data_IF_482895085743
#
_entry.id   IF_482895085743
#
_cell.length_a   1.000
_cell.length_b   1.000
_cell.length_c   1.000
_cell.angle_alpha   90.00
_cell.angle_beta   90.00
_cell.angle_gamma   90.00
#
_symmetry.space_group_name_H-M   'P 1'
#
loop_
_entity.id
_entity.type
_entity.pdbx_description
1 polymer ?
#
# COMPACT_ATOMS: atom_id res chain seq x y z
N UNK A 1 -10.37 -35.28 -16.77
CA UNK A 1 -9.00 -34.98 -17.45
C UNK A 1 -8.71 -33.37 -17.05
N UNK A 2 -7.67 -33.13 -16.73
CA UNK A 2 -7.16 -32.08 -16.41
C UNK A 2 -7.04 -31.06 -17.83
N UNK A 3 -7.15 -29.56 -17.15
CA UNK A 3 -7.32 -28.81 -17.99
C UNK A 3 -6.61 -27.63 -17.90
N UNK A 4 -6.42 -26.61 -18.62
CA UNK A 4 -5.56 -25.47 -18.33
C UNK A 4 -6.04 -24.70 -16.92
N UNK A 5 -7.36 -24.99 -16.59
CA UNK A 5 -7.42 -23.87 -15.54
C UNK A 5 -7.08 -24.70 -14.12
N UNK A 6 -6.56 -25.66 -14.13
CA UNK A 6 -5.75 -26.98 -13.18
C UNK A 6 -4.52 -26.55 -12.89
N UNK A 7 -3.98 -25.35 -14.02
CA UNK A 7 -2.70 -25.29 -14.06
C UNK A 7 -1.77 -24.98 -12.69
N UNK A 8 -2.31 -24.34 -11.99
CA UNK A 8 -1.74 -23.91 -10.12
C UNK A 8 -1.60 -25.30 -9.52
N UNK A 9 -2.50 -26.91 -9.88
CA UNK A 9 -2.55 -27.46 -8.89
C UNK A 9 -1.48 -28.33 -9.94
N UNK A 10 -1.53 -28.57 -11.12
CA UNK A 10 -0.31 -29.30 -11.97
C UNK A 10 1.02 -28.98 -11.53
N UNK A 11 1.30 -27.53 -11.47
CA UNK A 11 2.50 -26.45 -11.15
C UNK A 11 2.75 -27.07 -9.32
N UNK A 12 2.19 -27.20 -8.60
CA UNK A 12 2.51 -28.15 -7.14
C UNK A 12 3.12 -29.03 -6.99
N UNK A 13 2.31 -30.04 -8.26
CA UNK A 13 2.26 -31.26 -8.06
C UNK A 13 3.86 -31.74 -8.91
N UNK A 14 4.28 -30.65 -9.95
CA UNK A 14 5.19 -30.71 -10.61
C UNK A 14 6.79 -30.96 -9.80
N UNK A 15 6.42 -29.41 -8.98
CA UNK A 15 7.42 -28.91 -8.41
C UNK A 15 7.64 -30.69 -6.92
N UNK A 16 6.26 -30.77 -6.40
CA UNK A 16 6.49 -32.06 -5.22
C UNK A 16 7.27 -33.10 -5.41
N UNK A 17 6.74 -33.43 -7.44
CA UNK A 17 7.96 -34.53 -7.77
C UNK A 17 9.22 -34.42 -8.15
N UNK A 18 9.71 -32.79 -8.81
CA UNK A 18 10.91 -32.45 -9.00
C UNK A 18 12.32 -32.60 -7.35
N UNK A 19 11.36 -32.68 -6.34
CA UNK A 19 11.82 -31.74 -5.24
C UNK A 19 12.27 -33.65 -4.73
N UNK A 20 11.33 -34.16 -4.91
CA UNK A 20 11.47 -35.84 -4.52
C UNK A 20 12.91 -36.42 -5.36
N UNK A 21 13.06 -35.91 -6.65
CA UNK A 21 14.24 -36.48 -7.60
C UNK A 21 15.18 -35.58 -7.12
N UNK A 22 15.28 -35.16 -6.15
CA UNK A 22 16.13 -33.47 -5.90
C UNK A 22 16.57 -33.10 -6.82
N UNK A 23 15.47 -32.45 -7.63
CA UNK A 23 15.40 -31.19 -8.76
C UNK A 23 15.42 -30.00 -8.22
N UNK A 24 16.34 -29.15 -7.66
CA UNK A 24 15.85 -27.69 -7.07
C UNK A 24 14.91 -26.72 -8.27
N UNK A 25 13.79 -26.62 -7.35
CA UNK A 25 12.82 -25.47 -8.63
C UNK A 25 11.72 -25.00 -7.61
N UNK A 26 11.61 -23.52 -8.20
CA UNK A 26 10.85 -22.82 -7.35
C UNK A 26 9.42 -22.74 -7.90
N UNK A 27 8.22 -22.28 -7.16
CA UNK A 27 6.99 -22.50 -7.83
C UNK A 27 6.84 -21.46 -8.59
N UNK A 28 7.38 -20.36 -8.80
CA UNK A 28 7.70 -19.79 -10.23
C UNK A 28 7.72 -20.38 -11.57
N UNK A 29 8.88 -20.97 -11.46
CA UNK A 29 9.88 -21.88 -12.45
C UNK A 29 8.45 -22.97 -12.76
N UNK A 30 8.12 -23.66 -11.99
CA UNK A 30 7.03 -24.41 -12.05
C UNK A 30 5.71 -24.24 -12.65
N UNK A 31 5.28 -23.14 -12.60
CA UNK A 31 3.88 -22.28 -13.45
C UNK A 31 5.01 -21.90 -14.44
N UNK A 32 5.72 -21.25 -14.51
CA UNK A 32 6.40 -21.25 -16.19
C UNK A 32 6.51 -22.67 -16.77
N UNK A 33 6.83 -23.42 -16.28
CA UNK A 33 7.47 -25.12 -17.24
C UNK A 33 5.52 -25.56 -17.61
N UNK A 34 4.40 -25.22 -16.79
CA UNK A 34 3.26 -25.84 -16.93
C UNK A 34 2.75 -24.80 -18.01
N UNK A 35 2.51 -23.50 -18.00
CA UNK A 35 2.56 -22.53 -18.89
C UNK A 35 3.04 -23.00 -20.34
N UNK A 36 4.49 -23.04 -20.47
CA UNK A 36 5.14 -24.24 -21.93
C UNK A 36 4.06 -25.55 -22.19
N UNK A 37 4.14 -26.12 -21.54
CA UNK A 37 3.42 -27.79 -21.73
C UNK A 37 1.78 -27.32 -22.38
N UNK A 38 1.17 -26.18 -21.77
CA UNK A 38 -0.05 -25.49 -23.02
C UNK A 38 -0.07 -24.94 -23.74
N UNK A 39 1.46 -24.30 -24.20
CA UNK A 39 1.51 -23.42 -24.90
C UNK A 39 1.39 -22.80 -25.09
N UNK A 40 1.95 -21.94 -24.03
CA UNK A 40 1.60 -20.37 -23.88
C UNK A 40 3.57 -19.75 -23.64
N UNK A 41 3.45 -18.54 -23.60
CA UNK A 41 5.20 -18.05 -23.53
C UNK A 41 5.27 -18.32 -22.34
N UNK A 42 4.51 -17.96 -21.17
CA UNK A 42 4.93 -17.51 -19.94
C UNK A 42 3.79 -18.14 -19.11
N UNK A 43 3.60 -17.89 -17.80
CA UNK A 43 2.54 -17.74 -16.97
C UNK A 43 1.77 -16.90 -16.85
N UNK A 44 2.24 -15.50 -17.10
CA UNK A 44 1.06 -14.42 -17.07
C UNK A 44 0.16 -14.73 -17.78
N UNK A 45 0.25 -14.81 -19.59
CA UNK A 45 -0.74 -15.10 -20.42
C UNK A 45 -1.09 -16.20 -19.95
N UNK A 46 -1.27 -17.52 -19.42
CA UNK A 46 -2.09 -18.67 -19.08
C UNK A 46 -2.60 -18.17 -17.89
N UNK A 47 -2.28 -17.31 -16.75
CA UNK A 47 -3.12 -16.98 -15.42
C UNK A 47 -4.23 -16.13 -15.93
N UNK A 48 -4.12 -15.28 -17.31
CA UNK A 48 -5.02 -14.19 -17.54
C UNK A 48 -6.36 -15.11 -18.44
N UNK A 49 -5.69 -16.23 -19.11
CA UNK A 49 -6.93 -17.06 -19.55
C UNK A 49 -7.59 -17.96 -18.78
N UNK A 50 -7.07 -18.44 -17.72
CA UNK A 50 -7.66 -18.82 -16.61
C UNK A 50 -8.73 -17.83 -16.28
N UNK A 51 -8.06 -16.72 -15.38
CA UNK A 51 -9.80 -15.52 -15.01
C UNK A 51 -9.95 -15.40 -16.26
N UNK A 52 -10.03 -15.44 -17.29
CA UNK A 52 -11.11 -14.99 -18.48
C UNK A 52 -12.42 -15.93 -18.35
N UNK A 53 -11.90 -16.79 -18.03
CA UNK A 53 -12.82 -18.35 -18.19
C UNK A 53 -13.27 -18.68 -16.70
N UNK A 54 -12.87 -17.98 -15.48
CA UNK A 54 -13.38 -18.59 -14.07
C UNK A 54 -14.49 -17.96 -14.36
N UNK A 55 -16.13 -18.43 -13.74
CA UNK A 55 -17.58 -17.52 -13.59
C UNK A 55 -17.21 -16.68 -12.95
N UNK A 56 -17.60 -15.10 -12.60
CA UNK A 56 -17.63 -13.93 -11.12
C UNK A 56 -17.87 -15.12 -10.08
N UNK A 57 -16.71 -15.33 -9.56
CA UNK A 57 -17.15 -15.98 -8.05
C UNK A 57 -18.16 -15.43 -7.26
N UNK A 58 -19.11 -15.14 -7.75
CA UNK A 58 -20.68 -14.89 -6.76
C UNK A 58 -20.88 -15.78 -5.77
N UNK A 59 -20.64 -15.32 -3.97
CA UNK A 59 -21.11 -16.11 -2.59
C UNK A 59 -23.10 -15.17 -3.18
N UNK A 60 -23.67 -16.04 -2.47
CA UNK A 60 -25.27 -15.98 -3.20
C UNK A 60 -25.91 -14.58 -1.80
N UNK A 61 -26.66 -14.24 -2.65
CA UNK A 61 -27.67 -13.42 -2.13
C UNK A 61 -27.99 -12.56 -2.40
N UNK A 62 -29.48 -13.02 -3.27
CA UNK A 62 -30.52 -11.99 -4.03
C UNK A 62 -30.16 -11.13 -5.01
N UNK A 63 -31.20 -11.05 -5.66
CA UNK A 63 -31.25 -10.04 -7.09
C UNK A 63 -32.75 -8.85 -6.92
N UNK A 64 -31.49 -7.53 -7.15
CA UNK A 64 -31.93 -6.30 -7.24
C UNK A 64 -31.36 -5.48 -8.21
N UNK A 65 -31.88 -5.58 -9.35
CA UNK A 65 -32.09 -4.46 -10.25
C UNK A 65 -30.91 -3.88 -10.44
N UNK A 66 -30.54 -3.37 -12.46
CA UNK A 66 -29.36 -2.76 -12.62
C UNK A 66 -29.10 -1.57 -13.07
N UNK A 67 -27.81 -1.14 -12.49
CA UNK A 67 -27.39 0.21 -12.85
C UNK A 67 -25.80 0.23 -11.67
N UNK A 68 -24.92 -0.01 -12.61
CA UNK A 68 -23.29 0.38 -12.18
C UNK A 68 -23.32 -0.15 -10.64
N UNK A 69 -23.34 -1.27 -9.78
CA UNK A 69 -22.22 -1.73 -8.79
C UNK A 69 -21.52 -2.63 -9.42
N UNK A 70 -20.32 -1.53 -9.81
CA UNK A 70 -18.61 -1.93 -9.74
C UNK A 70 -18.48 -1.89 -7.96
N UNK A 71 -17.89 -3.38 -8.00
CA UNK A 71 -17.54 -3.64 -6.83
C UNK A 71 -16.50 -2.74 -6.24
N UNK A 72 -16.38 -1.57 -5.13
CA UNK A 72 -16.00 -0.91 -5.04
C UNK A 72 -14.54 -1.87 -4.18
N UNK A 73 -13.27 -1.63 -5.12
CA UNK A 73 -11.99 -2.29 -3.85
C UNK A 73 -11.67 -1.94 -2.90
N UNK A 74 -11.10 -2.61 -2.06
CA UNK A 74 -10.17 -1.67 -0.86
C UNK A 74 -9.54 -2.07 -0.93
N UNK A 75 -8.02 -1.32 -0.19
CA UNK A 75 -6.43 -1.69 0.07
C UNK A 75 -6.31 -2.29 1.40
N UNK A 76 -6.16 -3.45 1.27
CA UNK A 76 -5.97 -4.49 2.29
C UNK A 76 -5.31 -3.89 3.67
N UNK A 77 -4.81 -3.16 3.25
CA UNK A 77 -3.78 -2.81 4.53
C UNK A 77 -4.28 -1.24 5.70
N UNK A 78 -4.91 -0.45 4.73
CA UNK A 78 -5.34 0.76 5.40
C UNK A 78 -7.04 0.50 5.53
N UNK A 79 -7.63 0.37 4.46
CA UNK A 79 -8.73 -0.56 4.20
C UNK A 79 -9.45 0.74 3.32
N UNK A 80 -8.88 1.85 2.67
CA UNK A 80 -9.41 2.81 1.88
C UNK A 80 -9.89 2.32 0.24
N UNK A 81 -10.93 2.50 -0.07
CA UNK A 81 -11.27 2.20 -1.34
C UNK A 81 -10.69 2.64 -2.30
N UNK A 82 -11.06 2.42 -3.50
CA UNK A 82 -10.35 2.79 -4.76
C UNK A 82 -10.39 4.15 -5.24
N UNK A 83 -11.35 4.81 -4.93
CA UNK A 83 -11.73 6.03 -5.03
C UNK A 83 -11.40 6.82 -3.92
N UNK A 84 -10.67 6.16 -3.18
CA UNK A 84 -9.91 7.30 -1.46
C UNK A 84 -8.61 7.27 -2.23
N UNK A 85 -7.59 6.06 -3.08
CA UNK A 85 -6.60 6.54 -3.21
C UNK A 85 -6.34 6.85 -4.34
N UNK A 86 -4.83 7.44 -5.09
CA UNK A 86 -4.77 7.55 -6.56
C UNK A 86 -4.51 6.51 -6.68
N UNK A 87 -3.52 5.64 -6.74
CA UNK A 87 -3.26 3.94 -7.76
C UNK A 87 -3.50 2.99 -6.00
N UNK A 88 -4.73 2.01 -6.85
CA UNK A 88 -4.68 0.64 -6.27
C UNK A 88 -4.04 -0.63 -7.06
N UNK A 89 -3.05 -0.96 -6.35
CA UNK A 89 -2.54 -2.09 -6.92
C UNK A 89 -3.23 -3.56 -6.53
N UNK A 90 -3.87 -4.25 -7.56
CA UNK A 90 -4.86 -5.73 -7.51
C UNK A 90 -3.67 -6.86 -7.48
N UNK A 91 -3.28 -7.59 -6.87
CA UNK A 91 -2.93 -9.39 -6.59
C UNK A 91 -3.93 -10.03 -6.31
N UNK A 92 -3.28 -11.48 -6.66
CA UNK A 92 -4.74 -12.51 -6.29
C UNK A 92 -5.68 -12.57 -5.71
N UNK A 93 -5.12 -12.01 -4.85
CA UNK A 93 -5.58 -12.77 -2.91
C UNK A 93 -5.30 -10.84 -2.44
N UNK A 94 -4.96 -10.08 -2.11
CA UNK A 94 -4.53 -8.85 -1.90
C UNK A 94 -4.50 -7.45 -2.93
N UNK A 95 -4.74 -6.19 -1.92
CA UNK A 95 -4.61 -5.23 -2.90
C UNK A 95 -4.07 -3.88 -1.86
N UNK A 96 -3.05 -3.10 -2.56
CA UNK A 96 -2.28 -2.21 -2.30
C UNK A 96 -2.41 -1.27 -2.84
N UNK A 97 -2.53 -0.01 -1.67
CA UNK A 97 -2.79 1.12 -2.25
C UNK A 97 -1.09 2.08 -2.19
N UNK A 98 -0.84 3.06 -3.45
CA UNK A 98 0.04 4.12 -3.23
C UNK A 98 0.80 4.59 -2.28
N UNK A 99 0.12 4.90 -1.31
CA UNK A 99 0.09 5.08 -0.05
C UNK A 99 1.12 4.26 1.07
N UNK A 100 0.13 2.92 0.87
CA UNK A 100 0.63 2.05 1.56
C UNK A 100 1.83 1.57 0.95
N UNK A 101 2.52 1.77 -0.42
CA UNK A 101 3.61 1.49 -0.82
C UNK A 101 4.46 2.07 -0.51
N UNK A 102 4.23 3.44 -0.36
CA UNK A 102 5.42 4.89 0.01
C UNK A 102 6.01 4.53 1.43
N UNK A 103 4.92 4.05 2.35
CA UNK A 103 4.99 3.61 4.23
C UNK A 103 5.87 2.85 4.03
N UNK A 104 5.65 1.39 3.04
CA UNK A 104 6.47 -0.25 2.74
C UNK A 104 7.74 0.64 3.08
N UNK A 105 7.91 1.49 1.40
CA UNK A 105 8.92 1.87 1.34
C UNK A 105 9.71 2.57 2.54
N UNK A 106 9.30 3.29 2.94
CA UNK A 106 9.45 4.08 3.91
C UNK A 106 10.64 3.25 4.86
N UNK A 107 9.66 2.30 5.46
CA UNK A 107 10.09 0.98 6.39
C UNK A 107 11.15 0.73 6.26
N UNK A 108 11.03 -0.04 4.71
CA UNK A 108 12.26 -0.68 4.71
C UNK A 108 13.67 -0.18 4.06
N UNK A 109 13.50 0.92 3.69
CA UNK A 109 14.86 1.86 3.18
C UNK A 109 15.58 2.33 4.93
N UNK A 110 16.47 1.58 5.28
CA UNK A 110 17.37 2.35 6.05
C UNK A 110 18.25 3.14 6.03
N UNK A 111 18.47 3.96 5.10
CA UNK A 111 18.98 4.70 4.98
C UNK A 111 18.30 6.00 4.80
N UNK A 112 17.26 5.85 4.37
CA UNK A 112 16.00 7.34 4.83
C UNK A 112 15.64 6.79 6.36
N UNK A 113 15.82 6.23 7.38
CA UNK A 113 15.42 5.71 8.81
C UNK A 113 16.48 6.39 9.28
N UNK A 114 18.04 6.39 8.97
CA UNK A 114 18.91 7.24 9.51
C UNK A 114 19.01 8.29 9.18
N UNK A 115 18.49 8.52 8.08
CA UNK A 115 18.23 10.19 7.94
C UNK A 115 17.31 10.79 8.67
N UNK A 116 16.07 10.28 8.97
CA UNK A 116 15.12 10.17 9.74
C UNK A 116 15.27 10.61 10.80
N UNK A 117 16.06 9.37 11.56
CA UNK A 117 16.96 9.81 13.00
C UNK A 117 18.27 10.76 13.12
N UNK A 118 18.27 11.70 12.30
CA UNK A 118 19.44 12.92 12.41
C UNK A 118 20.95 12.19 11.89
N UNK A 119 21.33 11.43 11.45
CA UNK A 119 22.55 10.91 11.09
C UNK A 119 22.94 11.72 9.99
N UNK A 120 23.76 12.87 10.10
CA UNK A 120 24.08 13.53 9.52
C UNK A 120 25.79 12.84 8.50
N UNK A 121 26.48 11.93 9.12
CA UNK A 121 27.33 11.65 8.91
C UNK A 121 27.31 10.25 7.96
N UNK A 122 26.19 9.49 7.97
CA UNK A 122 25.46 8.85 7.06
C UNK A 122 25.16 9.39 5.89
N UNK A 123 24.58 10.63 6.09
CA UNK A 123 23.35 11.22 5.21
C UNK A 123 25.02 11.92 4.15
N UNK A 124 26.28 12.35 5.09
CA UNK A 124 27.68 13.27 4.09
C UNK A 124 28.01 12.13 2.94
N UNK A 125 28.07 11.33 3.59
CA UNK A 125 28.35 9.62 3.17
C UNK A 125 27.46 9.67 1.53
N UNK A 126 26.46 9.59 1.41
CA UNK A 126 25.42 9.31 0.24
C UNK A 126 25.73 10.61 -1.00
N UNK A 127 25.42 9.54 -1.99
CA UNK A 127 25.42 10.41 -3.34
C UNK A 127 24.54 11.62 -2.81
N UNK A 128 24.68 13.35 -4.06
CA UNK A 128 23.60 13.94 -4.34
C UNK A 128 22.52 13.82 -4.64
N UNK A 129 22.52 12.46 -5.95
CA UNK A 129 21.07 11.83 -6.58
C UNK A 129 20.31 11.26 -5.45
N UNK A 130 21.39 10.77 -4.26
CA UNK A 130 20.21 9.50 -3.45
C UNK A 130 19.81 10.74 -2.26
N UNK A 131 20.81 11.36 -1.96
CA UNK A 131 20.07 12.43 -1.16
C UNK A 131 18.71 13.49 -1.73
N UNK A 132 19.16 13.79 -3.19
CA UNK A 132 17.63 14.23 -3.82
C UNK A 132 16.53 13.39 -3.68
N UNK A 133 16.59 12.16 -3.73
CA UNK A 133 15.59 10.94 -3.55
C UNK A 133 15.21 10.92 -2.30
N UNK A 134 15.94 10.93 -1.19
CA UNK A 134 15.15 11.42 0.08
C UNK A 134 14.83 12.33 0.41
N UNK A 135 15.03 13.49 0.14
CA UNK A 135 14.32 15.11 -0.01
C UNK A 135 13.07 15.00 -0.03
N UNK A 136 12.67 14.17 -1.72
CA UNK A 136 11.63 14.30 -1.84
C UNK A 136 10.63 13.22 -1.51
N UNK A 137 11.31 11.90 -1.34
CA UNK A 137 10.56 11.23 -0.05
C UNK A 137 9.77 11.50 1.53
N UNK A 138 11.18 12.53 1.99
CA UNK A 138 10.71 13.24 3.22
C UNK A 138 9.43 13.83 3.14
N UNK A 139 9.33 15.12 2.08
CA UNK A 139 8.68 16.10 1.76
C UNK A 139 7.65 15.28 1.75
N UNK A 140 7.14 13.91 1.05
CA UNK A 140 6.03 13.59 1.19
C UNK A 140 5.45 12.52 2.65
N UNK A 141 6.57 12.20 2.80
CA UNK A 141 6.02 11.86 3.98
C UNK A 141 5.98 12.42 5.57
N UNK A 142 5.76 14.05 5.54
CA UNK A 142 5.68 15.23 5.90
C UNK A 142 4.83 15.99 6.04
N UNK A 143 4.36 15.85 4.62
CA UNK A 143 2.83 16.18 3.93
C UNK A 143 1.61 15.30 4.51
N UNK A 144 1.98 14.02 3.75
CA UNK A 144 0.93 13.02 4.90
C UNK A 144 0.63 12.80 6.20
N UNK A 145 1.82 13.40 7.46
CA UNK A 145 1.78 13.94 8.56
C UNK A 145 0.74 14.99 8.57
N UNK A 146 0.94 15.66 7.94
CA UNK A 146 0.43 17.19 7.96
C UNK A 146 -1.13 16.93 7.44
N UNK A 147 -1.24 16.33 6.72
CA UNK A 147 -2.90 15.95 6.35
C UNK A 147 -3.93 15.71 7.21
N UNK A 148 -3.09 13.93 7.75
CA UNK A 148 -3.57 13.31 9.20
C UNK A 148 -4.07 14.58 10.27
N UNK A 149 -2.58 15.48 10.31
CA UNK A 149 -2.94 16.14 11.63
C UNK A 149 -4.47 17.01 11.29
N UNK A 150 -4.73 17.77 9.90
CA UNK A 150 -5.45 18.45 9.82
C UNK A 150 -6.83 18.00 9.95
N UNK A 151 -6.88 16.59 9.38
CA UNK A 151 -8.18 15.47 9.63
C UNK A 151 -8.65 15.50 10.57
N UNK A 152 -7.59 14.62 11.42
CA UNK A 152 -7.79 14.60 13.25
C UNK A 152 -8.20 16.08 13.77
N UNK A 153 -7.63 16.93 13.71
CA UNK A 153 -7.90 18.39 14.28
C UNK A 153 -9.37 18.64 13.81
N UNK A 154 -9.86 18.30 12.46
CA UNK A 154 -11.17 18.61 11.74
C UNK A 154 -12.14 17.61 12.61
N UNK A 155 -12.19 16.17 13.01
CA UNK A 155 -13.01 15.51 13.54
C UNK A 155 -13.22 15.70 15.45
N UNK A 156 -11.92 16.10 15.59
CA UNK A 156 -11.68 16.36 17.35
C UNK A 156 -13.18 17.65 17.48
N UNK A 157 -12.52 18.96 16.99
CA UNK A 157 -13.14 20.45 17.10
C UNK A 157 -14.73 20.06 16.30
N UNK A 158 -15.49 19.50 15.77
CA UNK A 158 -17.10 18.76 15.28
C UNK A 158 -17.27 17.93 16.22
N UNK A 159 -16.61 17.34 17.08
CA UNK A 159 -17.39 16.45 17.69
C UNK A 159 -17.22 17.58 18.89
N UNK A 160 -16.69 18.78 19.58
CA UNK A 160 -16.78 19.64 20.70
C UNK A 160 -17.93 20.25 20.33
N UNK A 161 -17.97 20.95 19.06
CA UNK A 161 -19.13 21.04 18.66
C UNK A 161 -20.17 20.50 18.71
N UNK A 162 -20.37 19.62 17.84
CA UNK A 162 -21.75 18.28 18.00
C UNK A 162 -21.96 17.55 19.42
N UNK A 163 -21.17 17.56 20.35
CA UNK A 163 -21.87 17.58 21.89
C UNK A 163 -23.00 18.89 21.96
N UNK A 164 -23.30 19.79 21.83
CA UNK A 164 -24.08 20.90 21.59
C UNK A 164 -25.29 20.84 20.55
N UNK A 165 -25.20 19.86 19.60
CA UNK A 165 -26.51 19.06 18.67
C UNK A 165 -26.57 18.03 17.86
N UNK A 166 -27.49 17.29 18.56
CA UNK A 166 -27.69 16.06 17.74
C UNK A 166 -28.00 16.35 16.14
N UNK A 167 -27.39 16.07 15.31
CA UNK A 167 -27.40 16.48 14.43
C UNK A 167 -26.44 15.19 12.84
N UNK A 168 -27.13 14.06 12.53
CA UNK A 168 -25.97 13.25 11.29
C UNK A 168 -25.61 14.44 10.15
N UNK A 169 -24.43 14.43 10.44
CA UNK A 169 -23.59 15.52 10.06
C UNK A 169 -22.75 14.24 8.97
N UNK A 170 -23.14 14.30 7.65
CA UNK A 170 -22.15 13.66 6.42
C UNK A 170 -20.80 14.41 6.54
N UNK A 171 -20.01 13.28 6.81
CA UNK A 171 -18.77 14.07 6.85
C UNK A 171 -18.32 13.39 5.30
N UNK A 172 -17.22 14.30 4.90
CA UNK A 172 -16.67 14.04 3.84
C UNK A 172 -15.61 12.67 3.73
N UNK A 173 -15.95 11.39 2.58
CA UNK A 173 -15.36 10.19 2.35
C UNK A 173 -13.61 10.77 3.65
N UNK A 174 -12.75 11.06 3.02
CA UNK A 174 -11.52 11.86 3.70
C UNK A 174 -11.71 11.64 5.19
N UNK A 175 -12.72 11.93 5.73
CA UNK A 175 -12.99 11.53 7.17
C UNK A 175 -13.82 10.32 8.19
N UNK A 176 -14.13 9.69 6.96
CA UNK A 176 -15.02 8.55 7.21
C UNK A 176 -14.42 7.62 8.04
N UNK A 177 -13.10 7.12 8.33
CA UNK A 177 -12.21 6.55 8.77
C UNK A 177 -12.24 7.00 9.89
N UNK A 178 -12.17 8.28 10.18
CA UNK A 178 -11.86 8.77 11.81
C UNK A 178 -13.16 8.68 12.30
N UNK A 179 -13.84 8.68 11.91
CA UNK A 179 -15.61 9.00 12.41
C UNK A 179 -15.78 7.86 13.52
N UNK A 180 -15.56 6.51 13.35
CA UNK A 180 -15.84 5.83 14.48
C UNK A 180 -14.51 5.45 16.00
N UNK A 181 -13.76 6.34 15.62
CA UNK A 181 -12.45 6.65 16.41
C UNK A 181 -12.92 7.48 17.64
N UNK A 182 -12.18 6.42 19.05
CA UNK A 182 -12.88 7.59 20.38
C UNK A 182 -11.85 8.68 20.42
N UNK A 183 -12.04 9.65 20.87
CA UNK A 183 -11.35 10.64 21.46
C UNK A 183 -9.73 10.59 21.68
N UNK A 184 -9.26 9.48 22.71
CA UNK A 184 -8.52 9.03 23.20
C UNK A 184 -7.58 8.13 21.73
N UNK A 185 -8.22 7.69 21.30
CA UNK A 185 -7.27 7.15 19.56
C UNK A 185 -7.46 8.08 18.87
N UNK A 186 -8.09 9.43 18.57
CA UNK A 186 -7.53 10.24 17.98
C UNK A 186 -6.95 11.17 18.51
N UNK A 187 -6.31 11.00 19.53
CA UNK A 187 -5.47 11.77 20.41
C UNK A 187 -4.10 11.14 20.18
N UNK A 188 -4.34 10.24 20.57
CA UNK A 188 -2.82 9.03 19.89
C UNK A 188 -2.43 9.63 18.91
N UNK A 189 -3.28 9.27 18.11
CA UNK A 189 -2.60 9.27 16.19
C UNK A 189 -2.76 10.61 16.05
N UNK A 190 -3.09 11.70 16.81
CA UNK A 190 -2.59 13.42 16.61
C UNK A 190 -0.91 13.00 17.00
N UNK A 191 -0.57 12.48 18.47
CA UNK A 191 0.58 12.37 18.90
C UNK A 191 1.69 11.68 18.31
N UNK A 192 0.99 10.36 17.42
CA UNK A 192 1.82 9.72 16.61
C UNK A 192 2.79 10.78 15.08
N UNK A 193 1.02 11.49 14.73
CA UNK A 193 1.50 12.01 13.28
C UNK A 193 2.70 13.46 13.36
N UNK A 194 2.30 13.59 15.07
CA UNK A 194 3.11 14.97 15.17
C UNK A 194 4.58 14.76 15.17
N UNK A 195 4.74 13.54 15.97
CA UNK A 195 6.38 12.90 16.14
C UNK A 195 7.23 12.48 14.86
N UNK A 196 6.38 12.13 14.01
CA UNK A 196 6.71 11.32 12.89
C UNK A 196 7.01 12.52 11.67
N UNK A 197 5.76 13.87 11.71
CA UNK A 197 5.98 15.19 11.14
C UNK A 197 7.71 15.66 11.41
N UNK A 198 7.91 15.88 12.88
CA UNK A 198 9.19 16.37 13.16
C UNK A 198 10.40 15.44 12.76
N UNK A 199 10.56 14.64 12.24
CA UNK A 199 11.29 13.21 12.33
C UNK A 199 11.65 13.65 10.64
N UNK A 200 10.43 13.63 10.21
CA UNK A 200 10.67 13.79 8.34
C UNK A 200 11.21 15.83 8.01
N UNK A 201 10.78 16.31 8.93
CA UNK A 201 11.31 17.76 8.91
C UNK A 201 12.28 18.21 9.76
N UNK A 202 13.02 17.26 10.18
CA UNK A 202 14.49 17.28 10.35
C UNK A 202 15.38 16.68 9.16
N UNK A 203 15.08 15.05 8.48
CA UNK A 203 15.93 14.84 7.32
C UNK A 203 15.62 16.19 6.57
N UNK A 204 14.66 16.42 6.53
CA UNK A 204 14.52 17.54 5.21
C UNK A 204 15.74 18.86 5.75
N UNK A 205 15.83 19.16 6.45
CA UNK A 205 16.50 20.03 7.22
C UNK A 205 18.31 19.76 7.07
N UNK A 206 18.23 18.73 7.00
CA UNK A 206 20.00 17.79 7.23
C UNK A 206 20.68 17.69 5.90
N UNK A 207 18.98 17.24 4.74
CA UNK A 207 19.40 17.09 3.50
C UNK A 207 19.75 17.97 2.63
N UNK A 208 19.00 19.29 3.07
CA UNK A 208 18.76 20.47 1.92
C UNK A 208 20.01 21.23 2.33
N UNK A 209 20.83 21.23 3.97
CA UNK A 209 21.95 21.63 4.15
C UNK A 209 23.21 21.08 3.25
N UNK A 210 23.11 19.71 3.23
CA UNK A 210 24.23 18.86 3.03
C UNK A 210 24.19 19.35 1.19
N UNK A 211 22.64 19.17 0.63
CA UNK A 211 22.83 19.54 -0.39
C UNK A 211 23.48 21.00 -0.70
N UNK A 212 22.99 21.50 -0.65
CA UNK A 212 23.74 23.35 -0.06
C UNK A 212 25.09 23.37 -0.29
N UNK A 213 25.47 22.52 0.45
CA UNK A 213 26.92 23.17 0.56
C UNK A 213 27.80 22.22 -0.44
N UNK A 214 27.04 21.33 -1.60
CA UNK A 214 27.91 20.86 -2.55
C UNK A 214 27.28 21.69 -4.15
N UNK A 215 26.57 21.91 -3.85
CA UNK A 215 26.24 22.82 -5.09
C UNK A 215 27.05 24.25 -4.99
N UNK A 216 27.49 24.59 -4.08
CA UNK A 216 28.68 26.21 -3.85
C UNK A 216 30.16 25.50 -4.45
#
# INVERSE_FOLDING_TARGET
MRDFRDAKAMARSLRDALTAKAVQTTHSESLELIAKAFGYDNWNILSAKIEAVRPPSGQAGSPQNPASQARLLYCSFCGKNQDEVNKLVAGPAVFICDECIDLCTDIVDEQLLRLIEGDEAGARTMSTDRLHHYVVHAEKGAERNRLALQRIASVLALRERGSAADGETSLSPSLAQLKNKTPDELRTMQAYSRAQLQRYEQALRTATVIVGERTQ
#
